data_IF_806576412867
#
_entry.id   IF_806576412867
#
_cell.length_a   1.000
_cell.length_b   1.000
_cell.length_c   1.000
_cell.angle_alpha   90.00
_cell.angle_beta   90.00
_cell.angle_gamma   90.00
#
_symmetry.space_group_name_H-M   'P 1'
#
loop_
_entity.id
_entity.type
_entity.pdbx_description
1 polymer ?
#
# COMPACT_ATOMS: atom_id res chain seq x y z
N UNK A 1 2.95 -25.06 3.67
CA UNK A 1 3.02 -24.11 3.82
C UNK A 1 2.78 -23.10 2.57
N UNK A 2 1.81 -22.59 3.08
CA UNK A 2 1.28 -22.00 1.77
C UNK A 2 1.99 -20.79 1.21
N UNK A 3 2.19 -20.77 -0.34
CA UNK A 3 2.34 -20.20 -1.33
C UNK A 3 2.50 -18.53 -1.23
N UNK A 4 3.41 -17.60 -1.22
CA UNK A 4 3.90 -16.39 -0.69
C UNK A 4 4.23 -15.72 -2.58
N UNK A 5 3.62 -14.40 -2.28
CA UNK A 5 3.76 -13.37 -3.82
C UNK A 5 4.32 -12.67 -3.46
N UNK A 6 5.00 -12.10 -3.80
CA UNK A 6 5.45 -10.47 -3.64
C UNK A 6 5.16 -9.92 -4.39
N UNK A 7 4.77 -8.91 -4.71
CA UNK A 7 3.84 -7.76 -5.61
C UNK A 7 4.76 -6.00 -5.75
N UNK A 8 4.89 -5.60 -6.23
CA UNK A 8 5.64 -3.88 -6.59
C UNK A 8 4.61 -3.05 -7.35
N UNK A 9 3.68 -2.38 -6.44
CA UNK A 9 2.45 -1.56 -7.59
C UNK A 9 3.21 -0.43 -8.14
N UNK A 10 2.59 0.15 -8.85
CA UNK A 10 3.20 1.62 -9.48
C UNK A 10 2.49 2.72 -8.51
N UNK A 11 1.37 2.67 -7.91
CA UNK A 11 0.43 3.38 -6.83
C UNK A 11 -0.41 3.08 -5.80
N UNK A 12 -0.58 3.69 -5.63
CA UNK A 12 -1.59 3.17 -4.11
C UNK A 12 -2.89 2.55 -4.35
N UNK A 13 -3.34 3.08 -5.69
CA UNK A 13 -4.75 2.81 -6.59
C UNK A 13 -4.68 1.17 -6.58
N UNK A 14 -2.97 0.44 -6.79
CA UNK A 14 -3.25 -1.07 -7.56
C UNK A 14 -3.18 -2.04 -5.82
N UNK A 15 -3.40 -1.17 -4.21
CA UNK A 15 -3.59 -2.02 -3.69
C UNK A 15 -5.27 -1.68 -3.08
N UNK A 16 -5.51 -2.92 -2.90
CA UNK A 16 -7.12 -2.88 -2.35
C UNK A 16 -7.12 -2.39 -0.70
N UNK A 17 -8.26 -1.45 -0.67
CA UNK A 17 -7.79 -0.71 0.73
C UNK A 17 -8.21 -1.39 1.69
N UNK A 18 -9.64 -1.93 2.05
CA UNK A 18 -9.87 -3.22 2.87
C UNK A 18 -8.87 -4.04 3.06
N UNK A 19 -7.60 -4.42 2.36
CA UNK A 19 -6.67 -5.38 2.49
C UNK A 19 -6.16 -4.90 3.42
N UNK A 20 -5.21 -3.16 2.77
CA UNK A 20 -4.46 -2.86 3.13
C UNK A 20 -4.47 -2.18 4.68
N UNK A 21 -5.55 -1.95 5.10
CA UNK A 21 -6.20 -1.08 6.27
C UNK A 21 -6.30 -2.27 6.76
N UNK A 22 -6.86 -3.68 6.53
CA UNK A 22 -6.81 -5.01 7.67
C UNK A 22 -5.63 -5.48 7.98
N UNK A 23 -4.27 -4.94 7.44
CA UNK A 23 -2.58 -5.57 7.75
C UNK A 23 -2.79 -4.33 9.05
N UNK A 24 -3.36 -3.02 9.03
CA UNK A 24 -2.23 -1.91 9.67
C UNK A 24 -2.87 -2.10 10.99
N UNK A 25 -4.35 -2.22 10.76
CA UNK A 25 -5.60 -2.45 11.83
C UNK A 25 -5.14 -0.47 11.99
N UNK A 26 -5.89 -0.20 13.46
CA UNK A 26 -5.48 1.40 13.76
C UNK A 26 -4.75 1.79 14.48
N UNK A 27 -3.01 1.11 13.66
CA UNK A 27 -1.75 1.84 14.09
C UNK A 27 -1.44 3.07 13.96
N UNK A 28 -1.99 3.77 13.13
CA UNK A 28 -1.79 5.23 12.59
C UNK A 28 -2.45 5.26 11.50
N UNK A 29 -2.80 6.76 11.48
CA UNK A 29 -3.79 7.38 10.22
C UNK A 29 -3.02 7.57 9.30
N UNK A 30 -1.53 7.81 9.13
CA UNK A 30 -0.70 8.47 8.10
C UNK A 30 -0.29 6.88 7.16
N UNK A 31 -0.47 5.40 7.76
CA UNK A 31 -0.54 4.09 7.13
C UNK A 31 -2.08 3.76 6.34
N UNK A 32 -2.83 4.43 6.97
CA UNK A 32 -4.30 4.37 6.26
C UNK A 32 -4.15 4.67 4.67
N UNK A 33 -4.71 3.68 3.62
CA UNK A 33 -4.94 3.66 2.11
C UNK A 33 -5.23 4.97 2.08
N UNK A 34 -6.55 5.08 2.67
CA UNK A 34 -6.77 7.03 1.56
C UNK A 34 -5.71 8.08 1.95
N UNK A 35 -5.12 8.21 2.96
CA UNK A 35 -4.30 9.08 3.31
C UNK A 35 -3.22 8.95 2.21
N UNK A 36 -2.31 8.02 2.40
CA UNK A 36 -1.23 7.37 1.23
C UNK A 36 -1.99 7.78 -0.30
N UNK A 37 -2.88 7.43 -0.92
CA UNK A 37 -3.74 7.69 -1.75
C UNK A 37 -3.90 8.91 -2.12
N UNK A 38 -4.49 9.51 -1.38
CA UNK A 38 -4.68 11.05 -1.13
C UNK A 38 -3.24 11.71 -1.00
N UNK A 39 -2.46 11.44 -0.40
CA UNK A 39 -1.14 12.13 -0.80
C UNK A 39 -0.40 11.99 -1.87
N UNK A 40 -0.40 11.04 -2.66
CA UNK A 40 -0.14 10.26 -4.11
C UNK A 40 -1.08 11.24 -5.14
N UNK A 41 -2.34 11.47 -5.07
CA UNK A 41 -2.89 11.78 -6.08
C UNK A 41 -3.39 13.39 -5.75
N UNK A 42 -3.08 13.89 -4.97
CA UNK A 42 -3.31 15.65 -4.44
C UNK A 42 -1.57 16.33 -5.22
N UNK A 43 -0.49 15.25 -5.71
CA UNK A 43 0.37 15.72 -6.09
C UNK A 43 1.78 15.59 -4.45
N UNK A 44 1.39 15.23 -3.50
CA UNK A 44 2.55 15.49 -2.07
C UNK A 44 3.75 14.78 -2.30
N UNK A 45 3.10 13.50 -2.77
CA UNK A 45 3.96 12.29 -2.69
C UNK A 45 4.04 11.71 -4.33
N UNK A 46 4.63 12.76 -5.01
CA UNK A 46 5.34 12.51 -5.95
C UNK A 46 6.42 12.11 -7.06
N UNK A 47 7.04 12.30 -8.14
CA UNK A 47 8.23 11.69 -8.64
C UNK A 47 8.69 13.50 -8.31
N UNK A 48 8.15 14.18 -8.88
CA UNK A 48 8.49 15.41 -8.85
C UNK A 48 8.94 16.39 -7.89
N UNK A 49 8.66 15.62 -6.39
CA UNK A 49 8.85 16.12 -5.15
C UNK A 49 9.50 15.52 -4.60
N UNK A 50 10.40 14.44 -5.30
CA UNK A 50 11.19 13.49 -4.59
C UNK A 50 10.69 12.11 -3.68
N UNK A 51 9.35 11.66 -4.27
CA UNK A 51 8.99 10.88 -3.52
C UNK A 51 8.11 9.97 -4.87
N UNK A 52 8.02 8.92 -4.50
CA UNK A 52 7.90 7.62 -5.41
C UNK A 52 7.04 6.39 -4.97
N UNK A 53 5.81 6.44 -5.10
CA UNK A 53 5.13 5.35 -4.79
C UNK A 53 5.20 4.01 -5.49
N UNK A 54 5.45 3.25 -5.03
CA UNK A 54 5.72 1.98 -4.99
C UNK A 54 5.44 0.91 -3.83
N UNK A 55 4.19 0.69 -3.92
CA UNK A 55 3.68 -0.24 -2.89
C UNK A 55 3.99 -1.60 -2.97
N UNK A 56 4.90 -1.93 -1.70
CA UNK A 56 5.15 -3.43 -1.85
C UNK A 56 4.58 -4.05 -0.66
N UNK A 57 3.85 -5.40 -1.22
CA UNK A 57 2.94 -6.34 -1.09
C UNK A 57 2.94 -7.66 -0.76
N UNK A 58 3.14 -8.44 0.35
CA UNK A 58 3.46 -9.98 0.48
C UNK A 58 1.48 -10.07 0.57
N UNK A 59 1.55 -11.37 -0.28
CA UNK A 59 0.38 -12.01 -0.22
C UNK A 59 0.27 -13.74 0.12
N UNK A 60 -0.66 -14.27 0.46
CA UNK A 60 -0.42 -16.01 0.99
C UNK A 60 -2.02 -16.21 0.44
N UNK A 61 -1.98 -16.74 -0.41
CA UNK A 61 -3.14 -16.87 -1.40
C UNK A 61 -4.01 -15.17 -1.62
N UNK A 62 -5.27 -15.07 -1.27
CA UNK A 62 -5.68 -13.41 -1.47
C UNK A 62 -5.72 -12.72 -0.09
N UNK A 63 -4.80 -13.06 1.01
CA UNK A 63 -4.77 -12.70 1.72
C UNK A 63 -3.36 -11.73 1.99
N UNK A 64 -3.71 -10.76 1.99
CA UNK A 64 -2.54 -9.55 2.45
C UNK A 64 -1.78 -9.84 3.66
N UNK A 65 -0.69 -10.07 3.79
CA UNK A 65 0.34 -10.78 5.08
C UNK A 65 1.41 -10.09 5.35
N UNK A 66 1.62 -8.54 4.55
CA UNK A 66 2.68 -7.79 4.83
C UNK A 66 2.94 -7.01 3.62
N UNK A 67 3.45 -5.38 3.98
CA UNK A 67 3.59 -4.99 3.04
C UNK A 67 5.21 -3.85 3.30
N UNK A 68 5.27 -2.76 2.53
CA UNK A 68 6.48 -1.56 2.93
C UNK A 68 5.60 -0.50 1.59
#
# INVERSE_FOLDING_TARGET
>A
MAERVLRVGESWADVPPAAWDGLIGEDSPFLEHEFLLTAEETGGAVRANGWEPRPLTLWEGDRLVGGA
#
